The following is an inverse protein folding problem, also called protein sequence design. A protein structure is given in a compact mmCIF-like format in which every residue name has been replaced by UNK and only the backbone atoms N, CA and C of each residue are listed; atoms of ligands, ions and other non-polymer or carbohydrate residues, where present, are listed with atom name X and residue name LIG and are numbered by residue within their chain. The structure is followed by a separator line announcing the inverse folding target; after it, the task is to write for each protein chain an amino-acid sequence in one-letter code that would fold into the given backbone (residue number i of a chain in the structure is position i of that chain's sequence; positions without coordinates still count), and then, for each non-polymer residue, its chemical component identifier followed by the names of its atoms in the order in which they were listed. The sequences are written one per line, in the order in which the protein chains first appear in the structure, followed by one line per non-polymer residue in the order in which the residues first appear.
data_IF_130665191237
#
_entry.id   IF_130665191237
#
_cell.length_a   1.000
_cell.length_b   1.000
_cell.length_c   1.000
_cell.angle_alpha   90.00
_cell.angle_beta   90.00
_cell.angle_gamma   90.00
#
_symmetry.space_group_name_H-M   'P 1'
#
loop_
_entity.id
_entity.type
_entity.pdbx_description
1 polymer ?
#
# COMPACT_ATOMS: atom_id res chain seq x y z
N UNK A 1 -16.11 49.61 6.22
CA UNK A 1 -16.86 49.17 5.18
C UNK A 1 -16.29 47.60 5.09
N UNK A 2 -17.05 46.46 5.50
CA UNK A 2 -16.74 45.28 5.33
C UNK A 2 -16.61 44.48 4.01
N UNK A 3 -15.49 43.94 3.42
CA UNK A 3 -15.67 43.52 1.85
C UNK A 3 -15.92 42.14 2.29
N UNK A 4 -17.18 41.32 2.02
CA UNK A 4 -17.70 40.66 2.10
C UNK A 4 -16.85 39.77 0.79
N UNK A 5 -15.74 39.11 0.93
CA UNK A 5 -15.31 38.24 -0.06
C UNK A 5 -16.16 36.92 -0.39
N UNK A 6 -17.35 37.55 -1.12
CA UNK A 6 -17.96 35.88 -1.78
C UNK A 6 -17.17 35.54 -2.47
N UNK A 7 -16.61 34.28 -2.15
CA UNK A 7 -16.11 32.79 -2.07
C UNK A 7 -16.50 32.44 -3.18
N UNK A 8 -16.15 32.15 -4.81
CA UNK A 8 -16.76 31.78 -5.80
C UNK A 8 -17.29 30.33 -5.40
N UNK A 9 -18.67 29.96 -5.88
CA UNK A 9 -19.17 28.66 -5.39
C UNK A 9 -17.96 27.37 -6.06
N UNK A 10 -16.91 27.49 -7.75
CA UNK A 10 -16.11 27.38 -8.17
C UNK A 10 -14.88 26.83 -6.56
N UNK A 11 -14.45 28.29 -5.83
CA UNK A 11 -13.58 27.63 -4.84
C UNK A 11 -14.14 26.73 -3.89
N UNK A 12 -15.25 27.22 -3.45
CA UNK A 12 -16.12 26.26 -2.40
C UNK A 12 -15.88 24.57 -2.84
N UNK A 13 -16.08 24.42 -4.09
CA UNK A 13 -16.28 23.09 -4.56
C UNK A 13 -14.85 22.38 -4.32
N UNK A 14 -13.56 23.50 -4.99
CA UNK A 14 -12.47 22.92 -4.46
C UNK A 14 -11.91 22.52 -3.40
N UNK A 15 -12.22 23.75 -2.52
CA UNK A 15 -11.99 23.13 -1.14
C UNK A 15 -12.12 21.92 -0.25
N UNK A 16 -13.82 21.64 -0.66
CA UNK A 16 -14.55 20.67 0.04
C UNK A 16 -13.98 20.06 -0.85
N UNK A 17 -13.30 18.94 -2.63
CA UNK A 17 -12.97 18.54 -3.07
C UNK A 17 -11.06 17.69 -2.43
N UNK A 18 -10.59 19.18 -2.04
CA UNK A 18 -9.67 18.86 -1.14
C UNK A 18 -9.29 18.69 -0.18
N UNK A 19 -10.65 19.09 0.65
CA UNK A 19 -10.69 18.43 2.12
C UNK A 19 -11.30 17.08 1.91
N UNK A 20 -11.67 16.52 1.59
CA UNK A 20 -11.99 14.82 0.81
C UNK A 20 -11.30 14.66 0.70
N UNK A 21 -10.02 14.35 -0.27
CA UNK A 21 -9.34 14.26 -0.67
C UNK A 21 -8.57 13.75 0.41
N UNK A 22 -7.54 14.83 0.95
CA UNK A 22 -7.03 15.24 2.31
C UNK A 22 -7.76 13.53 3.84
N UNK A 23 -8.65 13.90 3.88
CA UNK A 23 -9.73 12.55 4.60
C UNK A 23 -9.47 11.94 4.10
N UNK A 24 -9.65 11.28 2.85
CA UNK A 24 -9.54 9.76 2.14
C UNK A 24 -8.02 9.16 2.42
N UNK A 25 -7.18 10.09 2.01
CA UNK A 25 -5.58 9.75 2.18
C UNK A 25 -5.25 9.51 3.78
N UNK A 26 -5.65 10.16 4.63
CA UNK A 26 -5.39 10.19 6.34
C UNK A 26 -5.97 8.50 6.53
N UNK A 27 -7.26 8.69 6.31
CA UNK A 27 -7.78 7.38 6.61
C UNK A 27 -7.59 6.01 5.71
N UNK A 28 -6.83 6.17 5.00
CA UNK A 28 -6.25 5.12 4.02
C UNK A 28 -5.55 4.93 4.62
N UNK A 29 -4.02 5.56 4.73
CA UNK A 29 -2.91 5.21 6.01
C UNK A 29 -3.23 4.94 7.05
N UNK A 30 -3.71 5.40 7.96
CA UNK A 30 -4.14 4.62 9.10
C UNK A 30 -4.46 3.29 9.04
N UNK A 31 -5.44 3.09 7.90
CA UNK A 31 -6.11 1.48 7.78
C UNK A 31 -4.74 0.58 7.41
N UNK A 32 -4.25 1.11 6.14
CA UNK A 32 -2.79 0.46 6.08
C UNK A 32 -1.74 0.05 7.31
N UNK A 33 -1.50 1.34 7.64
CA UNK A 33 -0.28 0.79 9.14
C UNK A 33 -1.02 0.13 9.85
N UNK A 34 -2.69 0.05 10.43
CA UNK A 34 -3.25 -0.59 11.20
C UNK A 34 -3.02 -2.54 10.55
N UNK A 35 -2.79 -2.51 9.52
CA UNK A 35 -2.62 -3.75 8.35
C UNK A 35 -1.70 -3.93 8.56
N UNK A 36 -0.51 -3.34 8.37
CA UNK A 36 0.71 -3.56 8.03
C UNK A 36 1.20 -4.11 9.55
N UNK A 37 0.92 -3.47 10.48
CA UNK A 37 1.22 -3.52 12.48
C UNK A 37 0.73 -4.92 12.32
N UNK A 38 -0.38 -5.27 12.16
CA UNK A 38 -0.95 -6.50 12.73
C UNK A 38 0.08 -7.75 11.57
N UNK A 39 -0.11 -7.26 10.65
CA UNK A 39 1.02 -9.01 9.53
C UNK A 39 1.98 -8.91 10.27
N UNK A 40 2.96 -7.70 10.74
CA UNK A 40 3.99 -7.81 11.48
C UNK A 40 4.45 -8.29 12.91
N UNK A 41 3.10 -8.21 13.46
CA UNK A 41 2.97 -8.97 14.85
C UNK A 41 2.70 -10.26 14.87
N UNK A 42 2.89 -11.25 13.75
CA UNK A 42 2.59 -12.36 13.28
C UNK A 42 3.74 -13.51 13.10
N UNK A 43 3.98 -13.73 14.62
CA UNK A 43 5.40 -14.71 14.83
C UNK A 43 5.87 -15.50 13.69
N UNK A 44 5.08 -15.46 12.67
CA UNK A 44 5.16 -16.81 11.45
C UNK A 44 5.91 -15.82 10.08
N UNK A 45 5.10 -14.77 10.46
CA UNK A 45 5.33 -13.87 9.01
C UNK A 45 7.09 -13.31 8.74
N UNK A 46 7.57 -14.35 8.29
CA UNK A 46 8.83 -14.43 7.65
C UNK A 46 8.97 -13.66 5.92
N UNK A 47 9.45 -12.32 6.14
CA UNK A 47 9.10 -11.35 4.99
C UNK A 47 10.32 -12.11 3.56
N UNK A 48 11.26 -12.37 4.16
CA UNK A 48 12.16 -12.92 2.93
C UNK A 48 10.76 -14.23 2.80
N UNK A 49 10.63 -15.04 3.26
CA UNK A 49 10.39 -16.36 2.93
C UNK A 49 8.78 -16.67 2.17
N UNK A 50 8.46 -15.44 2.34
CA UNK A 50 6.86 -14.69 2.00
C UNK A 50 7.29 -13.90 0.60
N UNK A 51 8.33 -13.47 0.28
CA UNK A 51 8.94 -12.52 -0.92
C UNK A 51 9.36 -13.62 -2.21
N UNK A 52 9.83 -14.80 -1.58
CA UNK A 52 10.42 -15.57 -2.22
C UNK A 52 8.94 -16.92 -2.99
N UNK A 53 8.09 -16.96 -1.73
CA UNK A 53 6.40 -17.60 -2.10
C UNK A 53 5.94 -17.13 -3.41
N UNK A 54 5.59 -15.57 -3.15
CA UNK A 54 5.15 -15.14 -4.05
C UNK A 54 5.65 -14.78 -5.54
N UNK A 55 7.13 -14.95 -5.71
CA UNK A 55 7.38 -15.41 -7.09
C UNK A 55 7.29 -16.45 -7.77
N UNK A 56 6.09 -16.29 -9.23
CA UNK A 56 5.76 -17.29 -10.14
C UNK A 56 7.40 -18.34 -10.47
N UNK A 57 6.60 -19.58 -10.68
CA UNK A 57 7.72 -20.25 -11.52
C UNK A 57 8.01 -20.12 -12.52
N UNK A 58 9.44 -19.69 -12.78
CA UNK A 58 9.92 -19.06 -14.08
C UNK A 58 9.70 -17.73 -14.49
N UNK A 59 9.45 -16.75 -13.12
CA UNK A 59 10.21 -15.33 -13.51
C UNK A 59 11.38 -15.16 -13.97
N UNK A 60 11.96 -14.34 -15.10
CA UNK A 60 12.94 -14.19 -15.41
C UNK A 60 14.18 -13.67 -14.50
N UNK A 61 13.51 -12.63 -13.42
CA UNK A 61 13.73 -11.97 -12.65
C UNK A 61 13.70 -12.59 -11.15
N UNK A 62 14.86 -12.99 -10.58
CA UNK A 62 15.16 -14.27 -9.60
C UNK A 62 14.77 -13.16 -8.14
N UNK A 63 14.36 -12.06 -8.15
CA UNK A 63 15.04 -11.26 -7.02
C UNK A 63 13.49 -9.94 -6.85
N UNK A 64 12.90 -9.88 -7.72
CA UNK A 64 11.62 -9.00 -8.10
C UNK A 64 10.47 -9.96 -8.26
N UNK A 65 9.25 -9.08 -7.57
CA UNK A 65 8.02 -9.09 -8.00
C UNK A 65 7.46 -8.18 -8.86
N UNK A 66 6.76 -8.79 -10.03
CA UNK A 66 5.58 -8.51 -11.00
C UNK A 66 4.17 -8.02 -10.42
N UNK A 67 3.50 -7.25 -10.77
CA UNK A 67 2.37 -7.36 -10.33
C UNK A 67 1.26 -8.30 -11.40
N UNK A 68 1.67 -8.97 -11.93
CA UNK A 68 1.28 -10.27 -12.45
C UNK A 68 1.49 -11.18 -11.34
N UNK A 69 2.70 -11.62 -10.84
CA UNK A 69 2.92 -11.98 -9.33
C UNK A 69 2.01 -12.52 -8.54
N UNK A 70 1.70 -11.20 -8.08
CA UNK A 70 0.87 -10.75 -6.90
C UNK A 70 -0.43 -10.82 -7.21
N UNK A 71 -1.09 -10.43 -8.62
CA UNK A 71 -2.24 -10.14 -8.96
C UNK A 71 -2.77 -11.92 -9.00
N UNK A 72 -1.42 -13.15 -9.62
CA UNK A 72 -2.06 -14.24 -9.87
C UNK A 72 -1.87 -15.37 -8.26
N UNK A 73 -1.07 -14.79 -7.70
CA UNK A 73 -1.19 -15.50 -6.25
C UNK A 73 -2.69 -15.05 -5.28
N UNK A 74 -3.14 -13.73 -5.64
CA UNK A 74 -4.11 -12.94 -4.79
C UNK A 74 -5.36 -13.96 -5.58
N UNK A 75 -5.69 -13.66 -6.88
CA UNK A 75 -6.54 -14.94 -7.57
C UNK A 75 -6.65 -16.07 -6.55
N UNK A 76 -5.90 -17.13 -6.00
CA UNK A 76 -6.07 -18.13 -5.30
C UNK A 76 -6.10 -18.34 -4.17
N UNK A 77 -6.29 -16.91 -3.23
CA UNK A 77 -6.66 -16.68 -2.02
C UNK A 77 -8.11 -16.87 -1.79
N UNK A 78 -8.88 -17.84 -0.69
CA UNK A 78 -10.11 -18.52 -0.78
C UNK A 78 -11.29 -17.13 -0.16
N UNK A 79 -10.39 -15.71 0.41
CA UNK A 79 -10.97 -14.52 0.38
C UNK A 79 -10.53 -13.59 0.38
N UNK A 80 -10.03 -13.78 -0.74
CA UNK A 80 -10.24 -13.06 -2.22
C UNK A 80 -11.76 -12.15 -2.69
N UNK A 81 -12.33 -11.44 -2.34
CA UNK A 81 -13.02 -10.93 -2.73
C UNK A 81 -13.90 -9.96 -3.43
N UNK A 82 -12.56 -8.96 -4.02
CA UNK A 82 -12.15 -7.96 -4.57
C UNK A 82 -11.62 -8.63 -6.46
N UNK A 83 -13.13 -7.80 -7.33
CA UNK A 83 -12.09 -8.51 -8.94
C UNK A 83 -10.85 -7.22 -8.70
N UNK A 84 -9.80 -7.32 -8.61
CA UNK A 84 -8.89 -6.01 -9.12
C UNK A 84 -8.02 -6.59 -10.46
N UNK A 85 -8.01 -6.24 -11.50
CA UNK A 85 -7.01 -6.36 -12.70
C UNK A 85 -5.63 -6.15 -12.15
N UNK A 86 -5.03 -6.70 -12.94
CA UNK A 86 -3.51 -6.53 -12.91
C UNK A 86 -3.20 -4.98 -13.15
N UNK A 87 -3.50 -4.23 -13.81
CA UNK A 87 -3.20 -2.78 -13.80
C UNK A 87 -3.65 -2.30 -12.19
N UNK A 88 -4.51 -2.58 -11.59
CA UNK A 88 -4.86 -2.06 -10.55
C UNK A 88 -3.69 -2.32 -9.08
N UNK A 89 -3.30 -3.97 -9.25
CA UNK A 89 -2.28 -4.08 -8.48
C UNK A 89 -0.69 -3.37 -8.81
N UNK A 90 -0.85 -3.30 -10.42
CA UNK A 90 0.20 -2.36 -10.76
C UNK A 90 0.37 -1.15 -10.12
N UNK A 91 -0.84 -0.49 -10.01
CA UNK A 91 -0.81 1.19 -9.20
C UNK A 91 -0.49 1.10 -7.95
N UNK A 92 -0.89 -0.11 -7.54
CA UNK A 92 -0.67 -0.06 -5.98
C UNK A 92 0.66 0.07 -5.55
N UNK A 93 1.57 -1.12 -6.45
CA UNK A 93 2.83 -0.68 -5.88
C UNK A 93 3.50 -0.06 -6.10
N UNK A 94 3.10 0.98 -7.25
CA UNK A 94 4.23 2.01 -7.87
C UNK A 94 4.70 2.60 -6.59
N UNK A 95 4.38 3.47 -5.60
CA UNK A 95 5.54 4.00 -4.61
C UNK A 95 6.32 3.14 -3.83
N UNK A 96 6.42 2.16 -4.52
CA UNK A 96 7.39 0.87 -3.50
C UNK A 96 8.52 0.42 -5.10
N UNK A 97 7.28 0.31 -6.31
CA UNK A 97 8.25 -0.41 -7.26
C UNK A 97 9.49 0.24 -7.92
N UNK A 98 9.98 -0.45 -8.49
CA UNK A 98 11.47 0.12 -9.48
C UNK A 98 10.61 1.18 -10.77
N UNK A 99 12.22 1.21 -11.38
CA UNK A 99 11.34 2.24 -12.98
C UNK A 99 11.10 0.87 -13.52
N UNK A 100 10.69 -0.07 -13.40
CA UNK A 100 9.72 -1.40 -14.36
C UNK A 100 8.50 -1.47 -13.96
N UNK A 101 8.24 -0.97 -12.68
CA UNK A 101 6.99 -1.81 -12.40
C UNK A 101 7.42 -2.65 -11.49
N UNK A 102 8.42 -3.36 -10.75
CA UNK A 102 8.78 -4.10 -10.07
C UNK A 102 9.16 -4.04 -8.96
N UNK A 103 8.65 -5.06 -7.63
CA UNK A 103 9.27 -4.83 -6.63
C UNK A 103 10.50 -5.36 -6.12
N UNK A 104 11.66 -4.62 -5.85
CA UNK A 104 12.64 -5.63 -5.11
C UNK A 104 12.13 -5.75 -3.96
N UNK A 105 12.97 -6.76 -2.75
CA UNK A 105 12.57 -7.52 -1.51
C UNK A 105 12.34 -5.78 -0.74
N UNK A 106 13.23 -4.95 -1.08
CA UNK A 106 13.46 -3.80 -0.30
C UNK A 106 11.76 -3.27 -0.36
N UNK A 107 11.24 -3.04 -1.73
CA UNK A 107 10.18 -2.44 -2.42
C UNK A 107 9.29 -3.04 -1.65
N UNK A 108 9.47 -4.55 -1.77
CA UNK A 108 8.22 -5.55 -0.91
C UNK A 108 8.17 -5.35 0.81
N UNK A 109 9.31 -4.75 1.55
CA UNK A 109 8.99 -4.79 2.74
C UNK A 109 8.34 -3.23 3.14
N UNK A 110 8.67 -2.50 2.05
CA UNK A 110 7.96 -0.78 1.67
C UNK A 110 6.74 -1.28 1.83
N UNK A 111 6.01 -2.09 1.72
CA UNK A 111 4.97 -2.10 0.99
C UNK A 111 3.90 -2.93 2.07
N UNK A 112 4.55 -4.06 2.84
CA UNK A 112 4.35 -4.98 4.35
C UNK A 112 4.57 -4.31 5.66
N UNK A 113 5.69 -3.79 5.87
CA UNK A 113 6.03 -3.27 6.74
C UNK A 113 5.31 -2.34 7.94
N UNK A 114 5.34 -2.16 8.67
CA UNK A 114 5.15 -0.43 9.47
C UNK A 114 5.88 0.48 9.07
N UNK A 115 5.49 1.42 8.92
CA UNK A 115 6.36 2.94 8.29
C UNK A 115 6.43 4.21 9.26
N UNK A 116 5.83 3.64 10.60
CA UNK A 116 5.51 4.49 11.52
C UNK A 116 6.80 4.54 12.76
N UNK A 117 7.42 5.61 12.69
CA UNK A 117 8.89 5.95 13.40
C UNK A 117 8.18 4.46 15.16
N UNK A 118 6.85 5.28 15.44
CA UNK A 118 6.09 4.36 16.79
C UNK A 118 6.34 2.97 16.91
N UNK A 119 6.52 1.98 15.68
CA UNK A 119 6.47 1.07 15.08
C UNK A 119 7.65 0.42 14.70
N UNK A 120 9.23 1.14 14.75
CA UNK A 120 10.18 0.57 14.42
C UNK A 120 11.07 -0.42 15.26
N UNK A 121 10.46 -0.59 16.66
CA UNK A 121 10.88 -1.88 16.98
C UNK A 121 10.37 -3.16 16.64
N UNK A 122 8.59 -2.89 16.27
CA UNK A 122 8.73 -4.20 15.75
C UNK A 122 8.83 -4.23 14.27
N UNK A 123 9.24 -3.60 13.78
CA UNK A 123 9.89 -3.98 12.07
C UNK A 123 11.54 -4.32 12.32
N UNK A 124 12.11 -3.43 12.93
CA UNK A 124 13.44 -4.54 14.04
C UNK A 124 12.88 -6.18 14.22
N UNK A 125 11.89 -6.44 14.88
CA UNK A 125 11.84 -7.71 15.65
C UNK A 125 11.46 -8.50 14.14
N UNK A 126 10.53 -8.35 13.26
CA UNK A 126 10.38 -8.66 12.38
C UNK A 126 11.51 -9.40 11.13
N UNK A 127 12.43 -8.05 10.92
CA UNK A 127 13.51 -8.21 10.33
C UNK A 127 14.74 -9.02 11.11
N UNK A 128 14.49 -9.00 12.47
CA UNK A 128 15.53 -10.03 13.22
C UNK A 128 14.95 -11.66 13.01
N UNK A 129 13.97 -12.21 13.01
CA UNK A 129 13.33 -13.09 13.27
C UNK A 129 13.54 -14.15 11.75
N UNK A 130 14.05 -13.13 10.86
CA UNK A 130 14.55 -14.34 9.20
C UNK A 130 15.92 -14.61 9.56
N UNK A 131 16.51 -14.30 10.82
CA UNK A 131 17.92 -14.56 10.59
C UNK A 131 18.10 -16.42 11.46
N UNK A 132 16.96 -16.44 12.33
CA UNK A 132 16.85 -17.67 13.08
C UNK A 132 15.97 -18.53 12.49
N UNK A 133 15.57 -18.71 11.36
CA UNK A 133 14.64 -19.43 10.85
C UNK A 133 15.18 -21.16 10.46
N UNK A 134 15.31 -21.80 11.24
CA UNK A 134 15.89 -22.81 10.92
C UNK A 134 15.29 -23.96 10.12
N UNK A 135 13.85 -23.22 9.00
CA UNK A 135 13.17 -23.89 7.78
C UNK A 135 14.63 -23.70 6.56
N UNK A 136 15.60 -24.73 7.23
CA UNK A 136 16.09 -24.62 5.97
C UNK A 136 15.70 -25.94 5.16
N UNK A 137 16.00 -25.53 3.69
CA UNK A 137 15.73 -26.26 2.67
C UNK A 137 14.38 -27.84 2.69
N UNK A 138 13.32 -27.24 3.44
CA UNK A 138 12.22 -28.14 2.72
C UNK A 138 11.25 -27.87 2.14
N UNK A 139 10.98 -28.31 0.42
CA UNK A 139 10.20 -27.98 -0.19
C UNK A 139 9.66 -26.46 -0.40
N UNK A 140 10.13 -26.18 -1.71
CA UNK A 140 9.43 -24.91 -2.23
C UNK A 140 8.11 -24.92 -2.51
N UNK A 141 7.30 -25.89 -1.80
CA UNK A 141 5.97 -25.97 -1.91
C UNK A 141 5.13 -25.72 -0.84
N UNK A 142 5.88 -25.48 0.06
CA UNK A 142 4.80 -25.17 1.60
C UNK A 142 4.63 -23.63 1.11
N UNK A 143 3.41 -23.28 1.10
CA UNK A 143 2.70 -21.72 1.34
C UNK A 143 2.75 -21.52 2.40
N UNK A 144 3.18 -20.77 2.72
CA UNK A 144 3.66 -19.92 4.19
C UNK A 144 1.92 -19.72 5.10
N UNK A 145 2.32 -19.69 6.72
CA UNK A 145 0.90 -19.83 6.87
C UNK A 145 -0.17 -19.45 7.05
N UNK A 146 -1.67 -19.93 7.10
CA UNK A 146 -2.53 -19.09 6.88
C UNK A 146 -2.90 -17.86 7.20
N UNK A 147 -2.54 -18.07 8.20
CA UNK A 147 -2.56 -16.44 8.96
C UNK A 147 -1.72 -15.60 8.58
N UNK A 148 -0.60 -15.61 8.04
CA UNK A 148 -0.18 -14.85 7.31
C UNK A 148 -0.24 -14.65 6.00
N UNK A 149 -1.12 -15.48 5.34
CA UNK A 149 -1.89 -15.35 4.01
C UNK A 149 -2.89 -14.24 3.72
N UNK A 150 -3.44 -14.43 5.20
CA UNK A 150 -4.79 -13.87 5.61
C UNK A 150 -4.78 -12.37 5.57
N UNK A 151 -3.44 -12.17 6.51
CA UNK A 151 -2.93 -10.65 7.12
C UNK A 151 -2.11 -10.45 5.49
N UNK A 152 -1.92 -10.71 5.06
CA UNK A 152 -1.03 -10.09 3.87
C UNK A 152 -2.60 -9.76 2.57
N UNK A 153 -3.46 -10.65 2.38
CA UNK A 153 -4.78 -10.34 1.45
C UNK A 153 -4.75 -8.98 2.13
N UNK A 154 -4.96 -8.66 3.82
CA UNK A 154 -6.22 -7.54 3.74
C UNK A 154 -5.13 -6.08 3.32
N UNK A 155 -3.46 -6.77 3.57
CA UNK A 155 -2.43 -5.44 3.24
C UNK A 155 -3.10 -5.19 1.88
N UNK A 156 -2.91 -6.04 1.12
CA UNK A 156 -2.53 -5.99 -0.47
C UNK A 156 -4.09 -5.47 -0.59
N UNK A 157 -5.14 -6.12 -0.55
CA UNK A 157 -6.26 -5.39 -0.88
C UNK A 157 -6.64 -4.13 -0.70
N UNK A 158 -7.26 -3.92 0.86
CA UNK A 158 -6.58 -2.18 1.06
C UNK A 158 -5.51 -1.47 -0.24
N UNK A 159 -4.79 -1.70 -0.20
CA UNK A 159 -3.58 -0.90 -0.95
C UNK A 159 -4.06 -0.95 -2.34
N UNK A 160 -4.72 -1.73 -2.96
CA UNK A 160 -5.56 -1.75 -4.49
C UNK A 160 -6.72 -0.89 -4.19
N UNK A 161 -7.73 -1.46 -3.01
CA UNK A 161 -8.82 -0.03 -2.87
C UNK A 161 -8.72 0.99 -2.63
N UNK A 162 -8.41 1.49 -1.89
CA UNK A 162 -7.77 3.21 -1.26
C UNK A 162 -6.69 3.35 -2.76
N UNK A 163 -6.03 2.36 -3.05
CA UNK A 163 -5.37 3.20 -4.93
C UNK A 163 -7.03 3.91 -5.64
N UNK A 164 -7.35 2.68 -5.87
CA UNK A 164 -8.49 2.86 -6.13
C UNK A 164 -9.75 4.72 -6.03
N UNK A 165 -10.01 4.65 -4.43
CA UNK A 165 -10.57 5.45 -4.46
C UNK A 165 -10.02 6.90 -4.36
N UNK A 166 -8.27 7.18 -4.12
CA UNK A 166 -7.42 7.98 -4.31
C UNK A 166 -7.45 8.62 -5.84
N UNK A 167 -7.66 7.67 -6.59
CA UNK A 167 -7.24 7.66 -8.21
C UNK A 167 -8.69 8.55 -8.92
N UNK A 168 -9.89 8.05 -8.12
CA UNK A 168 -11.37 8.90 -8.44
C UNK A 168 -11.41 10.06 -7.32
N UNK A 169 -11.11 10.31 -6.59
CA UNK A 169 -10.63 11.79 -6.09
C UNK A 169 -9.65 12.64 -6.72
N UNK A 170 -8.49 12.35 -7.34
CA UNK A 170 -7.44 12.96 -8.27
C UNK A 170 -8.35 13.00 -9.17
N UNK A 171 -9.03 12.25 -10.01
CA UNK A 171 -9.98 12.73 -11.01
C UNK A 171 -10.67 13.75 -10.89
N UNK A 172 -11.13 13.89 -9.98
CA UNK A 172 -12.75 14.85 -9.50
C UNK A 172 -12.01 16.02 -9.68
N UNK A 173 -10.33 16.26 -8.47
CA UNK A 173 -9.80 17.15 -8.44
C UNK A 173 -9.49 18.08 -9.94
N UNK A 174 -9.30 17.12 -10.59
CA UNK A 174 -8.50 17.74 -12.50
C UNK A 174 -9.72 18.18 -12.79
N UNK A 175 -10.75 17.84 -12.81
CA UNK A 175 -12.51 18.30 -13.41
C UNK A 175 -12.75 19.17 -12.87
N UNK A 176 -12.31 19.51 -11.48
CA UNK A 176 -12.66 21.06 -10.92
C UNK A 176 -11.65 21.88 -11.16
N UNK A 177 -10.52 21.74 -11.99
CA UNK A 177 -9.48 22.38 -12.52
C UNK A 177 -7.99 23.00 -11.44
N UNK A 178 -8.14 22.09 -10.50
CA UNK A 178 -6.94 21.91 -9.23
C UNK A 178 -5.87 22.07 -9.50
N UNK A 179 -4.99 22.68 -9.66
CA UNK A 179 -3.65 22.58 -9.72
C UNK A 179 -3.38 21.49 -9.03
N UNK A 180 -1.67 20.29 -9.36
CA UNK A 180 -1.22 19.91 -8.73
C UNK A 180 -0.33 20.88 -7.62
N UNK A 181 0.20 21.67 -7.87
CA UNK A 181 1.00 22.41 -6.69
C UNK A 181 -0.20 22.66 -6.08
N UNK A 182 -1.32 22.84 -5.83
CA UNK A 182 -2.18 23.72 -5.07
C UNK A 182 -2.80 22.15 -3.95
N UNK A 183 -2.60 20.97 -4.57
CA UNK A 183 -2.96 19.68 -3.63
C UNK A 183 -1.97 19.72 -2.97
N UNK A 184 -0.03 20.37 -3.46
CA UNK A 184 0.94 19.93 -2.56
C UNK A 184 1.05 21.06 -0.94
N UNK A 185 0.69 22.04 -1.97
CA UNK A 185 0.67 23.13 -0.61
C UNK A 185 -0.41 22.57 0.67
N UNK A 186 -1.47 22.44 0.17
CA UNK A 186 -2.56 22.46 0.68
C UNK A 186 -1.84 20.74 2.04
N UNK A 187 -1.22 19.93 1.04
CA UNK A 187 -0.82 18.62 1.92
C UNK A 187 0.12 19.33 2.99
N UNK A 188 0.95 19.94 2.85
CA UNK A 188 2.43 20.85 3.45
C UNK A 188 1.29 21.58 4.58
N UNK A 189 0.60 22.43 4.51
CA UNK A 189 -0.12 23.34 5.31
C UNK A 189 -0.92 22.09 6.73
N UNK A 190 -2.11 21.33 6.05
CA UNK A 190 -2.64 20.38 6.62
C UNK A 190 -1.52 19.93 8.03
N UNK A 191 -0.31 18.92 7.06
CA UNK A 191 0.74 18.44 8.01
C UNK A 191 0.84 19.61 9.26
N UNK A 192 1.58 21.07 8.36
CA UNK A 192 2.02 22.13 9.76
C UNK A 192 0.73 22.27 10.95
N UNK A 193 -0.04 21.64 11.02
CA UNK A 193 -1.46 21.88 11.56
C UNK A 193 -1.78 20.92 12.75
N UNK A 194 -1.02 19.58 12.40
CA UNK A 194 -1.20 18.41 13.36
C UNK A 194 -0.19 18.84 14.66
#
# INVERSE_FOLDING_TARGET
RVKFVMTSVLEMQQDAALNSFIRAVDSAEEIAEGRRRRLAESLEFFPQEVFMALQSPGSASKNYLSARDLHTWLSQQHHYTCLFTVEDVAVSMLPAADIFGELSYEGFLRMVLPSQANDEWLRDAVLSRGRFSSRARSDYSSQFPVEVSVRLVNVLDHAIDSGRELQAHRRQLVELGVPAHVVSDFFAEATSAM
#
